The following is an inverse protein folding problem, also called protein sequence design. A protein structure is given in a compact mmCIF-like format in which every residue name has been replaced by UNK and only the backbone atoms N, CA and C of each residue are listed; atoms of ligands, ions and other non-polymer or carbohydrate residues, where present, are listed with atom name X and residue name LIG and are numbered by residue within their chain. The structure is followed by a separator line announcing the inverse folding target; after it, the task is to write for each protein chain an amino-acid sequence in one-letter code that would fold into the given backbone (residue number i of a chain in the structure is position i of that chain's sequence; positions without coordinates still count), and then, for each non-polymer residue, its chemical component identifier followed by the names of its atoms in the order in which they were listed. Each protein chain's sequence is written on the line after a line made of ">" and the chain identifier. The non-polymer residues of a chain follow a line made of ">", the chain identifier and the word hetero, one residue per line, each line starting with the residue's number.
data_IF_469904197235
#
_entry.id   IF_469904197235
#
_cell.length_a   1.000
_cell.length_b   1.000
_cell.length_c   1.000
_cell.angle_alpha   90.00
_cell.angle_beta   90.00
_cell.angle_gamma   90.00
#
_symmetry.space_group_name_H-M   'P 1'
#
loop_
_entity.id
_entity.type
_entity.pdbx_description
1 polymer ?
#
# COMPACT_ATOMS: atom_id res chain seq x y z
N UNK A 1 -11.76 -23.11 -9.16
CA UNK A 1 -11.75 -21.69 -8.25
C UNK A 1 -12.82 -20.09 -8.94
N UNK A 2 -13.88 -20.36 -7.87
CA UNK A 2 -14.80 -19.73 -8.68
C UNK A 2 -14.48 -18.01 -8.60
N UNK A 3 -14.93 -17.13 -10.07
CA UNK A 3 -13.74 -16.19 -10.13
C UNK A 3 -14.15 -15.10 -8.94
N UNK A 4 -15.23 -15.41 -8.44
CA UNK A 4 -15.97 -14.19 -6.98
C UNK A 4 -14.75 -14.49 -5.90
N UNK A 5 -14.42 -15.93 -6.01
CA UNK A 5 -13.36 -16.20 -4.95
C UNK A 5 -11.70 -15.65 -5.26
N UNK A 6 -11.63 -16.08 -6.67
CA UNK A 6 -10.43 -15.02 -6.88
C UNK A 6 -10.46 -13.06 -6.77
N UNK A 7 -11.37 -12.96 -6.88
CA UNK A 7 -11.47 -11.34 -6.96
C UNK A 7 -11.43 -11.22 -4.96
N UNK A 8 -12.24 -12.17 -4.55
CA UNK A 8 -11.92 -11.71 -2.80
C UNK A 8 -10.69 -12.05 -2.31
N UNK A 9 -9.95 -13.10 -3.09
CA UNK A 9 -8.78 -13.01 -2.18
C UNK A 9 -7.71 -12.19 -2.78
N UNK A 10 -7.71 -11.50 -3.72
CA UNK A 10 -7.04 -10.25 -4.69
C UNK A 10 -7.12 -9.01 -4.25
N UNK A 11 -8.51 -9.07 -3.59
CA UNK A 11 -9.00 -7.67 -2.84
C UNK A 11 -8.54 -7.87 -1.29
N UNK A 12 -8.21 -8.76 -0.46
CA UNK A 12 -7.76 -9.10 0.57
C UNK A 12 -6.53 -8.97 0.93
N UNK A 13 -5.55 -9.87 -0.30
CA UNK A 13 -4.19 -9.74 -0.37
C UNK A 13 -3.47 -8.04 -0.50
N UNK A 14 -4.47 -7.75 -1.81
CA UNK A 14 -3.79 -6.26 -1.88
C UNK A 14 -4.25 -5.04 -0.63
N UNK A 15 -5.08 -5.35 0.07
CA UNK A 15 -5.74 -4.48 1.31
C UNK A 15 -4.53 -5.13 2.59
N UNK A 16 -4.07 -6.19 3.04
CA UNK A 16 -2.71 -6.44 3.86
C UNK A 16 -1.86 -6.11 3.11
N UNK A 17 -1.04 -5.95 1.54
CA UNK A 17 -0.01 -5.27 1.43
C UNK A 17 -0.34 -3.75 1.53
N UNK A 18 -1.28 -3.39 1.19
CA UNK A 18 -1.64 -1.51 1.21
C UNK A 18 -1.18 -1.25 2.85
N UNK A 19 -1.51 -1.70 3.85
CA UNK A 19 -1.40 -1.87 5.39
C UNK A 19 -0.26 -2.08 5.58
N UNK A 20 0.45 -3.15 5.34
CA UNK A 20 2.23 -3.50 5.37
C UNK A 20 2.87 -2.35 4.87
N UNK A 21 2.64 -1.65 3.46
CA UNK A 21 3.37 -0.53 3.47
C UNK A 21 2.69 0.96 3.94
N UNK A 22 1.79 0.83 4.70
CA UNK A 22 1.59 2.37 5.26
C UNK A 22 2.26 1.96 6.60
N UNK A 23 2.51 0.90 6.68
CA UNK A 23 3.37 0.73 8.01
C UNK A 23 4.83 1.12 8.10
N UNK A 24 5.28 0.30 7.13
CA UNK A 24 6.36 1.51 6.38
C UNK A 24 7.14 2.75 6.66
N UNK A 25 5.76 2.99 5.95
CA UNK A 25 5.64 4.66 5.82
C UNK A 25 5.84 5.18 6.99
N UNK A 26 4.83 4.59 8.03
CA UNK A 26 5.05 5.53 9.51
C UNK A 26 6.65 5.27 10.10
N UNK A 27 7.35 4.12 9.80
CA UNK A 27 8.60 3.57 10.56
C UNK A 27 9.49 4.19 9.74
N UNK A 28 9.61 4.74 8.76
CA UNK A 28 10.64 5.76 7.83
C UNK A 28 10.33 6.91 8.71
N UNK A 29 9.27 7.45 8.85
CA UNK A 29 8.91 8.63 9.25
C UNK A 29 9.24 8.93 10.75
N UNK A 30 9.09 7.92 11.68
CA UNK A 30 9.88 7.44 12.74
C UNK A 30 11.55 7.68 12.95
N UNK A 31 11.98 6.58 12.16
CA UNK A 31 13.53 7.05 11.22
C UNK A 31 14.21 8.17 11.23
N UNK A 32 13.31 9.21 10.31
CA UNK A 32 13.55 10.60 10.17
C UNK A 32 13.74 11.27 11.53
N UNK A 33 12.67 11.20 11.89
CA UNK A 33 12.76 12.04 13.77
C UNK A 33 13.72 11.74 14.40
N UNK A 34 14.78 10.80 14.04
CA UNK A 34 15.26 9.65 15.26
C UNK A 34 16.85 10.51 14.37
N UNK A 35 16.87 10.56 13.08
CA UNK A 35 18.26 10.82 12.24
C UNK A 35 18.98 12.57 12.65
N UNK A 36 17.98 13.43 12.91
CA UNK A 36 18.39 14.79 13.16
C UNK A 36 18.88 15.04 11.97
N UNK A 37 19.73 15.59 12.12
CA UNK A 37 20.55 16.26 11.04
C UNK A 37 21.65 15.19 10.25
N UNK A 38 21.62 14.35 9.80
CA UNK A 38 22.08 13.21 9.10
C UNK A 38 21.65 13.40 7.58
N UNK A 39 22.17 14.07 6.95
CA UNK A 39 22.19 14.61 5.46
C UNK A 39 21.54 13.37 4.40
N UNK A 40 22.18 12.31 4.68
CA UNK A 40 22.70 10.88 4.13
C UNK A 40 22.01 9.97 4.32
N UNK A 41 21.56 10.04 5.89
CA UNK A 41 20.17 8.99 6.04
C UNK A 41 18.68 9.46 5.55
N UNK A 42 18.80 10.90 5.43
CA UNK A 42 17.58 11.99 5.36
C UNK A 42 17.43 11.39 3.66
N UNK A 43 18.27 11.75 3.16
CA UNK A 43 18.46 11.31 1.44
C UNK A 43 17.84 9.92 0.89
N UNK A 44 18.09 8.97 1.57
CA UNK A 44 18.22 7.12 1.27
C UNK A 44 16.20 7.21 2.27
N UNK A 45 15.92 7.95 3.24
CA UNK A 45 14.88 7.56 3.73
C UNK A 45 13.65 8.61 2.89
N UNK A 46 14.22 9.66 1.82
CA UNK A 46 13.66 10.25 1.21
C UNK A 46 12.96 9.54 0.06
N UNK A 47 14.34 8.76 -0.62
CA UNK A 47 14.34 8.03 -1.91
C UNK A 47 13.10 6.74 -1.27
N UNK A 48 13.16 6.04 -0.61
CA UNK A 48 12.27 5.19 0.01
C UNK A 48 11.02 5.74 0.56
N UNK A 49 10.92 6.73 1.05
CA UNK A 49 9.34 6.71 1.07
C UNK A 49 8.57 7.05 -0.48
N UNK A 50 9.42 8.25 -1.16
CA UNK A 50 9.16 8.38 -2.56
C UNK A 50 8.46 7.01 -2.99
N UNK A 51 9.28 5.96 -3.33
CA UNK A 51 8.72 4.54 -3.65
C UNK A 51 7.74 3.99 -2.93
N UNK A 52 7.79 3.99 -1.69
CA UNK A 52 6.56 3.58 -0.71
C UNK A 52 5.55 4.31 -0.90
N UNK A 53 5.43 5.44 -1.26
CA UNK A 53 4.11 6.46 -1.38
C UNK A 53 3.42 6.52 -2.84
N UNK A 54 4.24 5.62 -4.05
CA UNK A 54 4.17 5.03 -5.30
C UNK A 54 3.45 3.75 -5.18
N UNK A 55 3.80 2.98 -4.35
CA UNK A 55 3.11 2.07 -4.00
C UNK A 55 1.89 1.85 -3.47
N UNK A 56 1.76 2.86 -2.64
CA UNK A 56 0.37 2.52 -1.61
C UNK A 56 -0.22 3.27 -2.45
N UNK A 57 -0.05 4.32 -3.40
CA UNK A 57 -0.96 4.69 -4.06
C UNK A 57 -1.71 3.32 -5.46
N UNK A 58 -0.97 2.91 -5.95
CA UNK A 58 -0.87 1.92 -7.09
C UNK A 58 -2.11 0.62 -6.17
N UNK A 59 -1.18 0.37 -4.79
CA UNK A 59 -2.16 -0.36 -4.09
C UNK A 59 -3.60 -0.28 -4.33
N UNK A 60 -3.68 1.58 -3.84
CA UNK A 60 -5.05 1.77 -3.24
C UNK A 60 -5.72 1.94 -4.37
N UNK A 61 -5.61 2.55 -5.68
CA UNK A 61 -6.14 1.97 -6.72
C UNK A 61 -6.77 0.56 -7.31
N UNK A 62 -5.72 -0.35 -7.21
CA UNK A 62 -6.02 -1.43 -7.27
C UNK A 62 -7.23 -2.00 -6.45
N UNK A 63 -7.19 -1.81 -5.14
CA UNK A 63 -8.23 -1.62 -4.18
C UNK A 63 -9.56 -1.31 -4.63
N UNK A 64 -9.72 -0.10 -5.08
CA UNK A 64 -11.05 0.33 -5.87
C UNK A 64 -11.73 -0.59 -6.67
N UNK A 65 -10.88 -0.74 -7.72
CA UNK A 65 -11.17 -1.93 -9.09
C UNK A 65 -11.76 -3.14 -8.67
N UNK A 66 -10.91 -3.53 -7.17
CA UNK A 66 -11.71 -4.79 -6.89
C UNK A 66 -12.47 -4.72 -6.14
N UNK A 67 -13.33 -3.22 -5.39
CA UNK A 67 -14.14 -3.30 -4.80
C UNK A 67 -15.36 -2.87 -5.50
N UNK A 68 -15.58 -2.23 -6.53
CA UNK A 68 -16.08 -2.29 -7.63
C UNK A 68 -16.40 -3.64 -8.46
N UNK A 69 -15.76 -4.29 -9.30
CA UNK A 69 -15.98 -5.37 -9.38
C UNK A 69 -16.15 -6.12 -8.34
N UNK A 70 -16.46 -6.36 -6.73
CA UNK A 70 -17.03 -7.28 -5.88
C UNK A 70 -18.22 -7.15 -6.57
N UNK A 71 -18.59 -5.72 -6.23
CA UNK A 71 -19.65 -5.19 -5.87
C UNK A 71 -20.97 -5.35 -7.05
N UNK A 72 -20.59 -4.87 -8.59
CA UNK A 72 -21.26 -5.80 -9.51
C UNK A 72 -21.18 -6.99 -9.62
N UNK A 73 -20.75 -8.02 -9.17
CA UNK A 73 -20.73 -9.36 -9.07
C UNK A 73 -21.85 -9.86 -7.78
N UNK A 74 -22.02 -8.79 -7.18
CA UNK A 74 -23.07 -9.02 -5.98
C UNK A 74 -24.15 -8.59 -6.37
N UNK A 75 -24.52 -7.69 -7.38
CA UNK A 75 -25.55 -7.18 -7.62
C UNK A 75 -26.23 -8.28 -9.25
N UNK A 76 -25.59 -9.05 -9.93
CA UNK A 76 -26.31 -9.83 -10.42
C UNK A 76 -26.31 -11.35 -9.85
#
# INVERSE_FOLDING_TARGET
>A
MSTRRNLKYKYLKTKIALNETIQSILEINRKRRIFGNDRVHHQDLNEELKVLNAVAENQARSLRVYEQRLQNQGRA
#
